data_IF_395491708444
#
_entry.id   IF_395491708444
#
_cell.length_a   1.000
_cell.length_b   1.000
_cell.length_c   1.000
_cell.angle_alpha   90.00
_cell.angle_beta   90.00
_cell.angle_gamma   90.00
#
_symmetry.space_group_name_H-M   'P 1'
#
loop_
_entity.id
_entity.type
_entity.pdbx_description
1 polymer ?
#
# COMPACT_ATOMS: atom_id res chain seq x y z
N UNK A 1 17.50 -13.54 12.17
CA UNK A 1 16.90 -13.91 10.44
C UNK A 1 17.87 -14.53 9.86
N UNK A 2 17.71 -14.89 8.95
CA UNK A 2 18.71 -15.03 7.64
C UNK A 2 18.47 -13.75 7.00
N UNK A 3 19.81 -13.85 6.70
CA UNK A 3 20.49 -12.14 5.40
C UNK A 3 19.51 -13.12 3.97
N UNK A 4 18.74 -12.31 3.54
CA UNK A 4 17.66 -12.46 2.42
C UNK A 4 17.84 -10.94 1.55
N UNK A 5 18.40 -10.67 0.17
CA UNK A 5 17.83 -10.01 -0.75
C UNK A 5 17.28 -10.05 -1.76
N UNK A 6 16.45 -9.12 -2.59
CA UNK A 6 15.45 -9.29 -3.91
C UNK A 6 16.40 -8.31 -4.81
N UNK A 7 16.06 -8.26 -5.84
CA UNK A 7 16.77 -7.04 -6.55
C UNK A 7 15.65 -7.46 -7.98
N UNK A 8 15.32 -6.49 -8.53
CA UNK A 8 14.57 -6.35 -9.53
C UNK A 8 14.52 -4.81 -10.49
N UNK A 9 14.55 -5.55 -12.01
CA UNK A 9 14.87 -4.34 -12.92
C UNK A 9 13.90 -4.79 -14.00
N UNK A 10 13.39 -3.66 -14.00
CA UNK A 10 11.77 -3.46 -15.42
C UNK A 10 12.65 -2.90 -16.29
N UNK A 11 12.35 -3.14 -17.69
CA UNK A 11 12.42 -1.97 -18.86
C UNK A 11 11.02 -1.76 -18.75
N UNK A 12 10.47 -0.55 -19.48
CA UNK A 12 9.19 0.58 -19.28
C UNK A 12 8.96 0.65 -20.86
N UNK A 13 9.68 1.05 -21.70
CA UNK A 13 9.73 2.11 -22.58
C UNK A 13 9.68 1.14 -23.68
N UNK A 14 10.86 0.18 -23.43
CA UNK A 14 10.74 -1.05 -24.77
C UNK A 14 11.39 -2.39 -24.35
N UNK A 15 11.26 -3.61 -24.94
CA UNK A 15 12.10 -4.43 -24.54
C UNK A 15 13.15 -4.40 -24.92
N UNK A 16 13.99 -5.81 -24.04
CA UNK A 16 15.32 -5.57 -24.19
C UNK A 16 16.02 -6.20 -25.98
N UNK A 17 16.64 -5.43 -26.51
CA UNK A 17 17.19 -6.52 -27.78
C UNK A 17 18.33 -7.68 -27.14
N UNK A 18 18.32 -8.21 -28.69
CA UNK A 18 19.33 -9.33 -27.94
C UNK A 18 20.82 -8.73 -27.24
N UNK A 19 21.37 -7.92 -27.71
CA UNK A 19 22.81 -7.54 -26.74
C UNK A 19 22.22 -7.05 -25.79
N UNK A 20 21.78 -6.74 -25.51
CA UNK A 20 20.72 -5.72 -24.07
C UNK A 20 20.51 -7.23 -23.06
N UNK A 21 19.81 -8.31 -23.51
CA UNK A 21 19.73 -9.35 -22.87
C UNK A 21 20.62 -10.28 -22.66
N UNK A 22 21.89 -10.28 -23.37
CA UNK A 22 23.33 -11.07 -23.48
C UNK A 22 24.34 -10.67 -22.02
N UNK A 23 23.96 -9.14 -22.44
CA UNK A 23 24.51 -8.60 -21.31
C UNK A 23 23.92 -8.22 -19.80
N UNK A 24 22.70 -8.76 -19.72
CA UNK A 24 21.72 -8.73 -18.55
C UNK A 24 21.97 -10.37 -17.98
N UNK A 25 21.99 -11.11 -19.16
CA UNK A 25 22.37 -12.56 -18.49
C UNK A 25 23.55 -12.98 -18.32
N UNK A 26 24.73 -11.93 -18.67
CA UNK A 26 26.04 -12.20 -17.80
C UNK A 26 26.00 -11.15 -15.98
N UNK A 27 24.75 -10.75 -15.56
CA UNK A 27 25.23 -10.11 -14.07
C UNK A 27 24.66 -11.15 -13.19
N UNK A 28 24.04 -11.95 -13.24
CA UNK A 28 23.61 -13.34 -12.68
C UNK A 28 23.07 -14.51 -13.26
N UNK A 29 23.77 -15.18 -12.81
CA UNK A 29 23.50 -16.78 -12.92
C UNK A 29 22.27 -17.39 -12.09
N UNK A 30 21.95 -17.03 -11.06
CA UNK A 30 20.64 -16.71 -10.57
C UNK A 30 19.44 -16.02 -11.02
N UNK A 31 19.37 -15.10 -11.98
CA UNK A 31 18.75 -14.57 -12.45
C UNK A 31 17.59 -14.82 -13.27
N UNK A 32 16.19 -14.89 -12.89
CA UNK A 32 15.15 -14.99 -13.81
C UNK A 32 15.21 -13.73 -14.90
N UNK A 33 15.32 -13.83 -16.22
CA UNK A 33 15.45 -13.40 -16.90
C UNK A 33 14.06 -12.97 -17.94
N UNK A 34 13.79 -11.86 -18.63
CA UNK A 34 13.09 -12.05 -20.05
C UNK A 34 13.49 -10.52 -20.33
N UNK A 35 12.80 -10.29 -21.85
CA UNK A 35 13.23 -8.94 -22.36
C UNK A 35 12.62 -7.62 -21.65
N UNK A 36 11.91 -8.05 -20.32
CA UNK A 36 11.19 -7.08 -19.61
C UNK A 36 11.89 -6.86 -18.53
N UNK A 37 12.16 -8.27 -17.43
CA UNK A 37 12.34 -8.31 -16.65
C UNK A 37 13.76 -8.77 -15.84
N UNK A 38 14.12 -8.04 -15.21
CA UNK A 38 15.43 -9.72 -14.65
C UNK A 38 15.03 -9.03 -13.06
N UNK A 39 15.18 -10.54 -12.23
CA UNK A 39 14.62 -9.95 -10.65
C UNK A 39 15.91 -11.28 -10.27
N UNK A 40 16.45 -11.17 -9.36
CA UNK A 40 17.29 -11.69 -8.45
C UNK A 40 17.07 -12.22 -6.66
N UNK A 41 17.29 -13.58 -6.50
CA UNK A 41 16.67 -13.42 -5.09
C UNK A 41 17.83 -14.38 -4.81
N UNK A 42 18.50 -13.86 -3.66
CA UNK A 42 19.56 -14.04 -2.70
C UNK A 42 19.00 -14.67 -1.09
N UNK A 43 20.01 -15.68 -0.61
CA UNK A 43 19.72 -16.06 0.64
C UNK A 43 21.48 -16.02 1.09
N UNK A 44 21.63 -15.20 2.13
CA UNK A 44 23.43 -15.01 2.58
C UNK A 44 24.08 -14.09 1.63
N UNK A 45 23.74 -13.93 0.29
CA UNK A 45 24.80 -12.76 -0.26
C UNK A 45 24.19 -11.94 -0.97
N UNK A 46 24.99 -11.34 -1.33
CA UNK A 46 24.42 -10.08 -2.27
C UNK A 46 24.32 -10.08 -3.82
N UNK A 47 23.84 -9.48 -4.53
CA UNK A 47 23.88 -9.07 -5.66
C UNK A 47 25.04 -8.09 -6.16
N UNK A 48 25.61 -8.50 -7.14
CA UNK A 48 26.92 -8.09 -7.59
C UNK A 48 27.40 -7.50 -8.95
N UNK A 49 26.06 -7.26 -9.42
CA UNK A 49 26.01 -7.29 -10.76
C UNK A 49 26.17 -5.42 -11.31
N UNK A 50 26.24 -5.12 -12.54
CA UNK A 50 26.27 -3.74 -12.87
C UNK A 50 25.10 -2.89 -12.81
N UNK A 51 24.69 -2.72 -11.70
CA UNK A 51 23.19 -1.86 -11.48
C UNK A 51 23.50 -0.70 -12.78
N UNK A 52 24.48 0.24 -12.65
CA UNK A 52 24.09 1.56 -13.77
C UNK A 52 24.65 1.31 -15.27
N UNK A 53 25.28 -0.10 -15.62
CA UNK A 53 25.28 -0.67 -16.82
C UNK A 53 24.09 -1.22 -17.27
N UNK A 54 23.07 -1.46 -16.39
CA UNK A 54 22.07 -2.75 -16.68
C UNK A 54 21.12 -1.45 -16.55
N UNK A 55 20.90 -0.12 -16.44
CA UNK A 55 19.72 0.71 -16.38
C UNK A 55 20.40 1.58 -17.47
N UNK A 56 21.70 1.99 -18.31
CA UNK A 56 22.16 2.35 -19.10
C UNK A 56 21.85 1.15 -20.59
N UNK A 57 21.66 -0.09 -20.35
CA UNK A 57 21.33 -0.74 -21.20
C UNK A 57 20.30 -1.62 -21.36
N UNK A 58 19.33 -0.78 -21.47
CA UNK A 58 17.68 -1.03 -21.46
C UNK A 58 16.49 -1.08 -20.30
N UNK A 59 17.21 -1.41 -18.92
CA UNK A 59 16.21 -0.90 -18.08
C UNK A 59 15.71 0.32 -17.53
N UNK A 60 14.86 0.38 -17.10
CA UNK A 60 13.92 1.74 -16.76
C UNK A 60 13.57 2.15 -15.48
N UNK A 61 13.64 1.26 -14.64
CA UNK A 61 13.26 0.83 -13.44
C UNK A 61 14.48 -0.15 -12.66
N UNK A 62 14.54 -0.18 -11.81
CA UNK A 62 15.50 -0.61 -10.30
C UNK A 62 14.80 -0.34 -8.85
N UNK A 63 14.98 -1.69 -8.12
CA UNK A 63 14.54 -2.06 -7.06
C UNK A 63 15.54 -2.68 -5.85
N UNK A 64 16.09 -2.70 -5.42
CA UNK A 64 16.56 -3.73 -4.47
C UNK A 64 15.94 -3.58 -2.22
N UNK A 65 16.36 -4.44 -2.16
CA UNK A 65 15.49 -5.07 -0.91
C UNK A 65 16.09 -5.99 -0.18
N UNK A 66 16.85 -5.24 0.62
CA UNK A 66 17.40 -6.16 2.04
C UNK A 66 16.39 -6.54 3.13
N UNK A 67 16.62 -7.39 3.69
CA UNK A 67 15.87 -7.22 5.22
C UNK A 67 16.83 -7.28 6.39
N UNK A 68 18.06 -6.62 6.27
CA UNK A 68 18.66 -6.22 7.19
C UNK A 68 19.19 -4.79 6.65
N UNK A 69 18.18 -4.25 6.12
CA UNK A 69 18.11 -2.40 6.56
C UNK A 69 17.93 -1.42 5.05
N UNK A 70 18.34 -2.47 3.87
CA UNK A 70 18.73 -1.62 2.42
C UNK A 70 17.81 -1.67 1.52
N UNK A 71 17.08 -0.62 1.09
CA UNK A 71 15.98 -0.58 0.20
C UNK A 71 16.59 1.00 -0.48
N UNK A 72 16.40 0.57 -1.87
CA UNK A 72 16.99 1.10 -3.03
C UNK A 72 16.03 1.36 -4.10
N UNK A 73 15.47 2.40 -4.57
CA UNK A 73 14.93 2.47 -6.37
C UNK A 73 16.11 2.98 -7.12
N UNK A 74 16.06 2.87 -8.17
CA UNK A 74 16.55 3.95 -9.13
C UNK A 74 16.02 4.03 -10.55
N UNK A 75 16.03 5.19 -10.98
CA UNK A 75 14.73 5.52 -12.34
C UNK A 75 15.60 6.18 -13.05
N UNK A 76 15.61 5.16 -14.35
CA UNK A 76 16.57 5.92 -15.18
C UNK A 76 15.68 6.89 -16.39
N UNK A 77 16.40 8.34 -16.70
CA UNK A 77 15.53 9.06 -17.46
C UNK A 77 16.29 9.50 -18.55
N UNK A 78 15.92 8.83 -19.91
CA UNK A 78 16.33 9.14 -21.21
C UNK A 78 16.72 10.17 -21.80
N UNK A 79 15.77 11.39 -21.41
CA UNK A 79 15.47 12.85 -21.68
C UNK A 79 16.01 13.65 -20.69
N UNK A 80 16.42 13.04 -19.70
CA UNK A 80 16.56 14.01 -18.50
C UNK A 80 15.94 13.96 -17.48
N UNK A 81 15.94 14.43 -16.14
CA UNK A 81 15.66 14.96 -15.20
C UNK A 81 14.60 16.59 -15.62
N UNK A 82 13.26 16.37 -15.63
CA UNK A 82 12.62 17.59 -16.68
C UNK A 82 12.29 18.71 -15.72
N UNK A 83 13.35 18.96 -14.75
CA UNK A 83 13.34 20.18 -14.04
C UNK A 83 14.47 20.99 -14.00
N UNK A 84 14.75 22.42 -13.59
CA UNK A 84 15.35 23.05 -13.93
C UNK A 84 15.81 22.67 -12.21
N UNK A 85 17.45 23.55 -12.25
CA UNK A 85 18.52 23.24 -11.40
C UNK A 85 17.88 23.89 -9.93
N UNK A 86 17.08 25.43 -10.37
CA UNK A 86 16.82 26.17 -8.98
C UNK A 86 15.29 24.90 -8.61
N UNK A 87 14.44 24.56 -9.51
CA UNK A 87 13.52 23.61 -8.96
C UNK A 87 14.23 22.43 -7.96
N UNK A 88 15.06 21.82 -8.70
CA UNK A 88 15.81 20.38 -8.42
C UNK A 88 16.20 20.91 -6.75
N UNK A 89 16.92 22.26 -6.50
CA UNK A 89 17.99 21.80 -4.99
C UNK A 89 17.18 21.78 -4.01
N UNK A 90 15.88 22.08 -3.98
CA UNK A 90 15.14 22.26 -2.69
C UNK A 90 14.71 20.32 -2.02
N UNK A 91 14.60 19.64 -3.68
CA UNK A 91 14.24 18.40 -3.45
C UNK A 91 15.32 17.47 -2.97
N UNK A 92 16.30 17.98 -3.52
CA UNK A 92 17.49 17.23 -3.43
C UNK A 92 18.69 17.62 -2.75
N UNK A 93 17.70 18.16 -0.80
CA UNK A 93 18.47 18.35 0.26
C UNK A 93 18.99 17.02 1.02
N UNK A 94 18.56 16.21 1.12
CA UNK A 94 19.00 14.70 1.68
C UNK A 94 19.73 13.97 1.64
N UNK A 95 20.59 13.17 1.52
CA UNK A 95 21.90 12.46 1.15
C UNK A 95 20.75 11.09 0.59
N UNK A 96 19.76 10.72 1.13
CA UNK A 96 19.28 9.82 0.31
C UNK A 96 18.64 9.57 -1.07
N UNK A 97 18.89 10.81 -1.71
CA UNK A 97 18.15 11.14 -3.13
C UNK A 97 19.23 11.80 -3.92
N UNK A 98 19.35 10.94 -5.02
CA UNK A 98 20.78 12.10 -5.93
C UNK A 98 20.05 12.04 -7.27
N UNK A 99 20.51 12.82 -8.21
CA UNK A 99 20.34 12.85 -9.86
C UNK A 99 22.17 12.20 -10.34
N UNK A 100 22.23 11.77 -10.72
CA UNK A 100 23.30 11.40 -11.59
C UNK A 100 23.71 11.38 -13.27
N UNK A 101 24.06 12.64 -13.43
CA UNK A 101 23.85 12.39 -15.43
C UNK A 101 24.68 12.00 -15.74
N UNK A 102 24.26 10.86 -17.38
CA UNK A 102 25.23 10.51 -17.81
C UNK A 102 26.80 11.31 -18.57
N UNK A 103 27.65 10.98 -18.41
CA UNK A 103 28.80 10.85 -18.96
C UNK A 103 28.53 12.24 -20.30
N UNK A 104 27.57 11.41 -21.41
CA UNK A 104 27.30 11.98 -22.96
C UNK A 104 25.70 11.80 -22.64
N UNK A 105 25.13 13.02 -23.50
CA UNK A 105 23.31 13.21 -23.37
C UNK A 105 23.15 13.59 -22.56
N UNK A 106 21.89 13.44 -22.67
CA UNK A 106 20.92 14.30 -21.67
C UNK A 106 20.46 13.31 -20.17
N UNK A 107 20.30 12.17 -20.84
CA UNK A 107 20.00 11.34 -19.95
C UNK A 107 20.95 10.96 -18.68
N UNK A 108 20.05 10.41 -17.65
CA UNK A 108 20.57 9.79 -16.07
C UNK A 108 20.07 9.35 -15.05
N UNK A 109 19.87 8.62 -14.00
CA UNK A 109 20.05 8.52 -13.09
C UNK A 109 19.53 8.88 -11.63
N UNK A 110 18.16 8.93 -11.85
CA UNK A 110 17.28 9.21 -10.13
C UNK A 110 17.41 8.04 -9.35
N UNK A 111 18.41 8.50 -8.11
CA UNK A 111 18.23 7.58 -6.92
C UNK A 111 17.71 7.72 -6.01
N UNK A 112 17.11 6.80 -5.23
CA UNK A 112 16.43 7.09 -3.82
C UNK A 112 16.94 6.01 -2.89
N UNK A 113 17.57 6.09 -1.72
CA UNK A 113 18.30 5.31 -1.44
C UNK A 113 18.65 5.62 0.21
N UNK A 114 17.47 5.39 1.20
CA UNK A 114 17.38 6.09 2.39
C UNK A 114 18.25 5.12 3.50
N UNK A 115 19.09 5.09 4.26
CA UNK A 115 19.01 3.86 4.75
C UNK A 115 18.01 3.62 6.44
N UNK A 116 18.11 2.45 6.57
CA UNK A 116 16.81 2.25 7.69
C UNK A 116 18.19 1.23 8.41
N UNK A 117 18.07 1.29 9.74
CA UNK A 117 18.89 0.00 10.67
C UNK A 117 17.57 -1.37 10.48
N UNK A 118 18.20 -1.95 10.42
CA UNK A 118 17.93 -3.80 10.52
C UNK A 118 16.48 -3.65 11.47
N UNK A 119 15.03 -3.96 11.32
CA UNK A 119 14.07 -4.65 12.02
C UNK A 119 12.92 -2.96 12.37
N UNK A 120 14.17 -1.91 11.70
CA UNK A 120 12.89 -0.01 11.88
C UNK A 120 12.01 -0.35 11.00
N UNK A 121 11.93 -0.80 10.22
CA UNK A 121 10.51 -0.77 9.25
C UNK A 121 10.10 -2.50 8.67
N UNK A 122 9.33 -2.75 8.89
CA UNK A 122 8.48 -3.72 8.23
C UNK A 122 8.52 -4.50 7.15
N UNK A 123 8.97 -5.72 7.08
CA UNK A 123 9.77 -6.57 6.42
C UNK A 123 8.56 -6.41 4.87
N UNK A 124 9.10 -7.06 3.88
CA UNK A 124 8.04 -6.72 2.24
C UNK A 124 8.50 -7.69 1.84
N UNK A 125 7.34 -8.84 1.37
CA UNK A 125 7.54 -10.21 0.46
C UNK A 125 7.17 -10.14 -0.57
N UNK A 126 5.93 -8.97 -1.35
CA UNK A 126 5.67 -8.81 -2.41
C UNK A 126 6.18 -7.21 -2.91
N UNK A 127 6.93 -7.60 -4.01
CA UNK A 127 7.53 -6.44 -5.04
C UNK A 127 6.90 -5.73 -6.11
N UNK A 128 6.07 -6.65 -6.77
CA UNK A 128 5.48 -6.19 -7.99
C UNK A 128 4.53 -4.82 -7.67
N UNK A 129 3.52 -5.00 -6.92
CA UNK A 129 3.00 -3.46 -7.03
C UNK A 129 4.11 -2.34 -6.47
N UNK A 130 5.18 -2.69 -6.08
CA UNK A 130 6.13 -1.24 -5.77
C UNK A 130 6.61 -1.11 -7.24
N UNK A 131 7.05 -2.18 -8.15
CA UNK A 131 7.45 -2.12 -9.76
C UNK A 131 6.54 -1.28 -10.28
N UNK A 132 5.60 -2.15 -10.18
CA UNK A 132 4.08 -1.15 -11.04
C UNK A 132 4.02 0.55 -10.71
N UNK A 133 3.98 0.86 -9.27
CA UNK A 133 4.56 2.29 -8.24
C UNK A 133 5.30 2.81 -9.03
N UNK A 134 6.69 2.31 -9.27
CA UNK A 134 7.74 2.93 -9.60
C UNK A 134 8.09 3.59 -11.16
N UNK A 135 7.24 2.21 -12.16
CA UNK A 135 7.19 2.62 -13.40
C UNK A 135 6.27 4.13 -13.07
N UNK A 136 4.95 4.04 -13.01
CA UNK A 136 4.07 4.96 -13.21
C UNK A 136 4.81 6.73 -12.28
N UNK A 137 5.71 6.28 -11.69
CA UNK A 137 6.32 7.78 -10.73
C UNK A 137 7.25 7.94 -11.78
N UNK A 138 8.21 7.27 -12.74
CA UNK A 138 9.03 7.68 -13.63
C UNK A 138 8.45 8.03 -14.69
N UNK A 139 7.17 7.83 -15.04
CA UNK A 139 6.14 8.56 -15.83
C UNK A 139 5.74 9.65 -15.75
N UNK A 140 5.53 10.22 -14.15
CA UNK A 140 4.82 11.07 -13.90
C UNK A 140 6.16 12.42 -14.38
N UNK A 141 7.37 11.95 -13.50
CA UNK A 141 8.38 12.34 -13.80
C UNK A 141 9.02 12.76 -14.92
N UNK A 142 8.60 12.34 -16.39
CA UNK A 142 9.02 12.21 -17.46
C UNK A 142 8.00 13.25 -18.00
N UNK A 143 6.81 13.51 -17.81
CA UNK A 143 5.62 14.23 -17.78
C UNK A 143 5.64 15.70 -16.99
N UNK A 144 6.98 15.80 -16.47
CA UNK A 144 7.22 17.14 -15.43
C UNK A 144 6.69 17.17 -14.11
N UNK A 145 5.87 15.93 -13.79
CA UNK A 145 5.22 16.45 -12.79
C UNK A 145 6.06 16.60 -11.60
N UNK A 146 6.23 17.55 -10.64
CA UNK A 146 6.76 17.81 -9.77
C UNK A 146 6.49 16.81 -8.32
N UNK A 147 4.92 16.46 -7.88
CA UNK A 147 4.10 15.81 -6.85
C UNK A 147 5.37 14.21 -6.54
N UNK A 148 5.54 13.96 -7.91
CA UNK A 148 6.11 12.64 -7.90
C UNK A 148 7.74 12.77 -6.91
N UNK A 149 8.35 14.08 -7.49
CA UNK A 149 9.37 14.32 -7.05
C UNK A 149 9.41 14.67 -5.58
N UNK A 150 8.69 15.45 -5.04
CA UNK A 150 7.58 15.40 -3.56
C UNK A 150 8.08 14.23 -3.07
N UNK A 151 7.23 12.99 -3.90
CA UNK A 151 6.88 11.45 -3.23
C UNK A 151 8.29 10.82 -2.70
N UNK A 152 9.08 11.13 -3.82
CA UNK A 152 10.29 10.51 -3.85
C UNK A 152 11.77 10.86 -2.63
N UNK A 153 11.37 12.67 -2.38
CA UNK A 153 11.84 13.38 -1.90
C UNK A 153 11.55 12.68 -0.44
N UNK A 154 10.27 12.11 0.39
CA UNK A 154 9.68 11.81 1.48
C UNK A 154 9.96 10.42 1.32
N UNK A 155 10.26 9.89 0.49
CA UNK A 155 10.94 8.13 0.60
C UNK A 155 12.19 8.39 0.80
N UNK A 156 13.01 9.44 0.60
CA UNK A 156 14.76 9.28 0.55
C UNK A 156 14.64 10.13 2.00
N UNK A 157 14.21 10.98 2.47
CA UNK A 157 13.78 12.18 3.75
C UNK A 157 13.72 10.94 4.95
N UNK A 158 12.78 10.45 4.62
CA UNK A 158 13.04 9.01 5.88
C UNK A 158 13.98 8.32 5.89
N UNK A 159 14.77 8.94 6.47
CA UNK A 159 16.46 7.90 6.74
C UNK A 159 16.93 7.63 8.74
N UNK A 160 17.54 6.92 8.66
CA UNK A 160 17.86 6.54 10.28
C UNK A 160 18.86 7.41 11.10
N UNK A 161 19.63 7.80 9.29
CA UNK A 161 20.41 8.41 9.83
C UNK A 161 20.67 10.19 9.71
N UNK A 162 19.61 10.50 9.81
CA UNK A 162 19.26 11.67 9.36
C UNK A 162 18.38 12.10 10.75
N UNK A 163 18.33 13.44 10.93
CA UNK A 163 17.25 13.94 12.30
C UNK A 163 16.11 14.33 11.56
N UNK A 164 14.86 14.16 11.44
CA UNK A 164 13.64 14.03 11.20
C UNK A 164 13.10 16.09 11.29
N UNK A 165 13.88 16.30 12.51
CA UNK A 165 13.58 17.58 13.03
C UNK A 165 14.52 18.80 12.33
N UNK A 166 15.20 18.11 11.84
CA UNK A 166 16.62 19.31 10.81
C UNK A 166 16.26 19.10 9.37
N UNK A 167 15.31 17.83 8.97
CA UNK A 167 14.87 17.72 7.71
C UNK A 167 13.94 18.41 7.02
N UNK A 168 14.24 19.70 6.68
CA UNK A 168 13.15 20.36 6.08
C UNK A 168 12.55 20.18 4.49
N UNK A 169 11.49 20.35 4.56
CA UNK A 169 10.29 19.90 3.55
C UNK A 169 10.44 21.05 2.68
N UNK A 170 10.67 20.31 0.99
CA UNK A 170 10.56 21.26 0.12
C UNK A 170 9.25 21.78 0.05
N UNK A 171 9.18 23.14 -0.96
CA UNK A 171 7.96 23.45 -1.16
C UNK A 171 6.89 22.60 -1.74
N UNK A 172 6.04 22.45 -1.50
CA UNK A 172 4.87 21.65 -1.53
C UNK A 172 4.32 21.48 -2.86
N UNK A 173 4.27 20.67 -4.06
CA UNK A 173 3.15 20.95 -4.95
C UNK A 173 1.86 21.27 -5.10
N UNK A 174 1.74 21.99 -6.09
CA UNK A 174 0.24 21.50 -5.68
C UNK A 174 -0.86 20.69 -6.15
N UNK A 175 -1.61 20.02 -5.92
CA UNK A 175 -2.64 18.79 -6.63
C UNK A 175 -1.96 17.93 -5.70
N UNK A 176 -1.29 17.58 -4.69
CA UNK A 176 -0.82 16.35 -3.79
C UNK A 176 -1.80 15.35 -3.22
N UNK A 177 -3.02 16.23 -3.10
CA UNK A 177 -4.10 15.41 -2.46
C UNK A 177 -4.75 14.66 -3.46
N UNK A 178 -4.40 14.90 -5.07
CA UNK A 178 -4.99 14.51 -6.43
C UNK A 178 -3.79 14.03 -7.01
N UNK A 179 -2.80 13.03 -6.26
CA UNK A 179 -2.08 12.31 -6.77
C UNK A 179 -2.53 11.00 -8.13
N UNK A 180 -1.96 11.09 -8.54
CA UNK A 180 -2.44 9.83 -9.49
C UNK A 180 -2.20 8.08 -9.20
N UNK A 181 -3.57 7.49 -9.14
CA UNK A 181 -3.85 5.99 -8.42
C UNK A 181 -2.42 5.23 -8.72
N UNK A 182 -1.61 4.78 -7.28
CA UNK A 182 -0.89 3.65 -7.61
C UNK A 182 0.24 4.60 -7.39
N UNK A 183 0.60 5.60 -7.66
CA UNK A 183 2.11 6.57 -7.43
C UNK A 183 2.44 6.39 -5.13
N UNK A 184 1.18 6.29 -4.89
CA UNK A 184 1.33 6.30 -3.57
C UNK A 184 1.78 5.55 -2.98
N UNK A 185 1.80 3.95 -3.33
CA UNK A 185 1.81 2.77 -2.94
C UNK A 185 2.88 2.13 -2.24
N UNK A 186 4.05 3.04 -3.34
CA UNK A 186 5.42 3.23 -2.88
C UNK A 186 5.80 3.46 -1.56
N UNK A 187 5.17 4.43 -0.80
CA UNK A 187 5.56 5.15 0.44
C UNK A 187 5.70 3.59 1.75
N UNK A 188 4.71 2.58 1.61
CA UNK A 188 5.06 1.60 2.19
C UNK A 188 6.52 0.78 2.43
N UNK A 189 6.73 0.87 0.82
CA UNK A 189 7.95 -0.07 0.51
C UNK A 189 9.13 1.15 1.35
N UNK A 190 9.17 2.10 2.06
CA UNK A 190 10.15 3.07 2.71
C UNK A 190 9.72 2.73 4.13
N UNK A 191 8.38 2.14 4.90
CA UNK A 191 8.24 2.33 5.86
C UNK A 191 7.14 3.71 6.25
N UNK A 192 7.17 5.01 5.27
CA UNK A 192 6.37 5.63 5.44
C UNK A 192 4.38 5.19 5.02
N UNK A 193 3.96 6.19 6.03
CA UNK A 193 1.98 5.70 5.97
C UNK A 193 1.86 6.78 4.67
N UNK A 194 1.07 6.28 3.59
CA UNK A 194 0.28 7.17 2.90
C UNK A 194 -0.27 8.53 3.14
N UNK A 195 -0.92 8.40 4.63
CA UNK A 195 -1.43 9.52 5.79
C UNK A 195 -0.06 10.69 5.47
N UNK A 196 0.67 10.84 5.42
CA UNK A 196 2.35 11.62 5.39
C UNK A 196 1.84 12.34 4.45
N UNK A 197 1.82 11.66 2.75
CA UNK A 197 0.99 12.93 1.81
C UNK A 197 -0.07 13.25 1.76
N UNK A 198 -1.13 13.07 2.65
CA UNK A 198 -2.02 13.77 2.99
C UNK A 198 -2.01 14.71 4.29
N UNK A 199 -0.79 14.55 5.12
CA UNK A 199 -0.50 15.38 5.98
C UNK A 199 0.40 16.71 5.02
N UNK A 200 0.94 16.15 4.40
CA UNK A 200 1.56 17.37 3.23
C UNK A 200 0.75 18.21 1.96
N UNK A 201 -0.24 17.79 2.20
CA UNK A 201 -0.99 18.58 0.87
C UNK A 201 -1.84 19.08 1.76
N UNK A 202 -2.39 18.84 2.95
CA UNK A 202 -3.46 19.82 4.21
C UNK A 202 -2.79 21.19 3.78
N UNK A 203 -3.80 21.99 3.46
CA UNK A 203 -4.03 23.50 3.35
C UNK A 203 -3.22 23.56 2.20
N UNK A 204 -2.74 23.20 1.24
CA UNK A 204 -2.12 23.33 -0.05
C UNK A 204 -3.20 23.15 -1.23
N UNK A 205 -2.58 24.47 -2.30
CA UNK A 205 -4.04 24.54 -3.37
C UNK A 205 -4.29 23.12 -4.33
N UNK A 206 -5.06 23.03 -4.61
CA UNK A 206 -5.25 22.15 -5.99
C UNK A 206 -4.65 22.56 -7.09
N UNK A 207 -4.10 21.68 -7.49
CA UNK A 207 -3.46 22.08 -9.14
C UNK A 207 -4.89 22.52 -10.00
N UNK A 208 -4.35 23.76 -10.27
CA UNK A 208 -5.44 24.48 -11.38
C UNK A 208 -5.83 23.79 -12.81
N UNK A 209 -6.84 23.25 -13.37
CA UNK A 209 -6.58 23.00 -14.73
C UNK A 209 -5.84 24.22 -15.74
N UNK A 210 -5.18 23.53 -16.17
CA UNK A 210 -4.48 24.67 -17.25
C UNK A 210 -5.47 24.60 -18.74
N UNK A 211 -5.46 26.20 -18.59
CA UNK A 211 -6.53 26.65 -19.69
C UNK A 211 -5.74 26.20 -21.21
N UNK A 212 -6.37 26.14 -22.33
CA UNK A 212 -6.27 25.31 -23.86
C UNK A 212 -5.27 26.58 -24.22
N UNK A 213 -4.83 28.06 -23.66
CA UNK A 213 -4.20 28.87 -24.20
C UNK A 213 -2.81 28.64 -23.44
N UNK A 214 -2.42 28.24 -22.37
CA UNK A 214 -1.86 27.79 -21.37
C UNK A 214 -1.15 26.69 -21.96
N UNK A 215 -1.50 25.40 -22.24
CA UNK A 215 -1.19 24.45 -22.61
C UNK A 215 0.32 24.68 -23.89
N UNK A 216 1.12 24.09 -23.03
CA UNK A 216 2.32 24.33 -23.62
C UNK A 216 2.34 23.37 -24.87
N UNK A 217 1.70 21.72 -24.53
CA UNK A 217 1.72 21.30 -26.14
C UNK A 217 1.29 21.66 -26.79
N UNK A 218 0.09 22.43 -26.98
CA UNK A 218 -1.14 23.15 -28.25
C UNK A 218 -0.07 24.18 -28.43
N UNK A 219 0.96 24.87 -27.61
CA UNK A 219 1.59 26.22 -28.11
C UNK A 219 2.94 25.87 -29.00
N UNK A 220 3.51 24.60 -28.67
CA UNK A 220 4.62 23.87 -29.29
C UNK A 220 3.39 23.17 -30.42
N UNK A 221 2.82 23.28 -30.65
CA UNK A 221 2.43 22.25 -31.30
C UNK A 221 2.68 23.31 -33.16
N UNK A 222 1.56 24.38 -32.37
CA UNK A 222 1.29 25.28 -33.77
C UNK A 222 2.76 26.36 -33.90
N UNK A 223 3.88 26.11 -33.03
CA UNK A 223 5.17 26.73 -33.66
C UNK A 223 5.70 25.70 -34.73
N UNK A 224 5.49 24.46 -34.72
CA UNK A 224 6.68 23.77 -35.56
C UNK A 224 5.72 23.36 -36.66
N UNK A 225 6.48 23.03 -38.25
CA UNK A 225 6.08 23.33 -39.54
C UNK A 225 4.99 22.32 -39.78
N UNK A 226 4.46 22.07 -40.64
CA UNK A 226 3.78 20.90 -41.22
C UNK A 226 5.15 20.13 -41.72
N UNK A 227 6.21 20.48 -42.22
CA UNK A 227 6.67 19.48 -42.85
C UNK A 227 7.69 18.56 -40.98
N UNK A 228 8.01 19.19 -40.35
CA UNK A 228 8.30 18.71 -39.13
C UNK A 228 7.42 17.82 -38.51
N UNK A 229 5.91 18.24 -38.35
CA UNK A 229 4.65 17.06 -38.02
C UNK A 229 4.91 16.34 -38.57
N UNK A 230 5.09 16.32 -39.95
CA UNK A 230 5.20 14.83 -40.78
C UNK A 230 6.28 13.99 -40.78
N UNK A 231 7.61 14.51 -40.02
CA UNK A 231 8.55 13.63 -40.10
C UNK A 231 8.41 13.16 -38.71
N UNK A 232 8.11 13.84 -37.38
CA UNK A 232 7.43 13.42 -36.06
C UNK A 232 6.71 12.10 -36.42
N UNK A 233 5.56 12.34 -37.33
CA UNK A 233 4.39 11.03 -37.48
C UNK A 233 5.76 9.89 -37.83
N UNK A 234 6.30 10.23 -38.70
CA UNK A 234 6.78 8.85 -39.27
C UNK A 234 7.82 8.16 -38.42
N UNK A 235 8.41 9.14 -37.71
CA UNK A 235 9.21 9.09 -36.23
C UNK A 235 8.45 8.11 -35.31
N UNK A 236 6.90 8.14 -34.76
CA UNK A 236 6.48 7.65 -34.08
C UNK A 236 5.51 6.37 -34.58
N UNK A 237 6.04 6.04 -35.79
CA UNK A 237 5.76 4.53 -36.24
C UNK A 237 6.54 3.66 -36.18
N UNK A 238 7.70 4.27 -36.18
CA UNK A 238 9.32 3.51 -36.82
C UNK A 238 10.49 3.29 -35.60
N UNK A 239 10.00 4.17 -34.58
CA UNK A 239 11.09 4.46 -33.14
C UNK A 239 10.03 4.14 -32.15
N UNK A 240 10.73 4.40 -30.95
CA UNK A 240 10.05 4.05 -29.71
C UNK A 240 9.23 5.14 -29.40
N UNK A 241 8.10 4.85 -29.03
CA UNK A 241 7.05 5.65 -28.61
C UNK A 241 7.26 6.51 -27.38
N UNK A 242 7.97 6.10 -26.43
CA UNK A 242 7.85 6.47 -24.87
C UNK A 242 9.31 6.99 -25.18
N UNK A 243 10.62 7.01 -26.15
CA UNK A 243 11.36 7.62 -25.95
C UNK A 243 11.31 8.88 -26.84
N UNK A 244 10.41 8.74 -27.50
CA UNK A 244 10.10 10.00 -28.64
C UNK A 244 9.40 10.98 -27.95
N UNK A 245 8.06 10.81 -27.12
CA UNK A 245 7.82 11.39 -25.84
C UNK A 245 7.92 11.99 -24.95
N UNK A 246 8.84 11.86 -24.85
CA UNK A 246 10.24 12.40 -23.79
C UNK A 246 10.74 13.06 -24.15
N UNK A 247 11.34 12.80 -25.53
CA UNK A 247 12.64 13.59 -26.23
C UNK A 247 11.34 15.21 -26.64
N UNK A 248 10.01 14.92 -27.09
CA UNK A 248 9.30 15.79 -27.18
C UNK A 248 9.02 16.73 -26.07
N UNK A 249 8.87 16.34 -24.98
CA UNK A 249 7.99 17.12 -23.53
C UNK A 249 9.36 17.64 -23.67
N UNK A 250 11.18 16.85 -23.41
CA UNK A 250 12.06 17.79 -22.93
C UNK A 250 12.22 18.96 -24.29
N UNK A 251 11.47 18.75 -25.58
CA UNK A 251 12.08 20.01 -25.94
C UNK A 251 11.19 21.17 -26.10
N UNK A 252 9.65 20.90 -25.23
CA UNK A 252 8.72 21.54 -25.22
C UNK A 252 9.38 22.58 -23.65
N UNK A 253 9.41 21.92 -22.93
CA UNK A 253 10.67 22.74 -21.57
C UNK A 253 11.31 23.75 -22.25
N UNK A 254 12.46 22.96 -23.04
CA UNK A 254 13.44 24.01 -23.65
C UNK A 254 13.37 25.28 -24.28
N UNK A 255 11.91 24.92 -24.94
CA UNK A 255 11.30 26.00 -25.62
C UNK A 255 10.79 27.62 -24.84
N UNK A 256 11.13 26.65 -23.39
CA UNK A 256 10.63 28.39 -22.86
C UNK A 256 9.23 28.21 -22.24
N UNK A 257 8.19 27.10 -23.27
CA UNK A 257 7.08 27.47 -23.29
C UNK A 257 6.40 26.72 -21.87
N UNK A 258 7.38 25.72 -21.25
CA UNK A 258 6.05 25.27 -19.90
C UNK A 258 6.45 26.13 -18.73
N UNK A 259 5.28 26.62 -18.11
CA UNK A 259 5.04 27.15 -16.74
C UNK A 259 5.87 26.41 -15.69
N UNK A 260 6.35 27.03 -14.50
CA UNK A 260 6.82 26.27 -13.75
C UNK A 260 5.58 25.43 -12.97
N UNK A 261 5.77 24.35 -12.28
CA UNK A 261 4.43 23.70 -11.49
C UNK A 261 4.47 24.26 -10.38
N UNK A 262 3.39 25.14 -9.91
CA UNK A 262 3.17 25.93 -8.53
C UNK A 262 3.33 24.88 -7.39
N UNK A 263 3.97 25.60 -6.39
CA UNK A 263 4.71 24.98 -5.02
C UNK A 263 3.99 26.10 -4.01
N UNK A 264 3.42 25.48 -2.40
CA UNK A 264 3.76 26.10 -1.46
C UNK A 264 4.52 25.99 -0.58
N UNK A 265 5.25 26.63 -0.01
CA UNK A 265 6.47 26.99 1.21
C UNK A 265 5.59 26.84 2.29
N UNK A 266 6.02 25.78 2.97
CA UNK A 266 5.65 25.76 4.41
C UNK A 266 6.78 25.75 5.43
N UNK A 267 8.30 24.67 5.21
CA UNK A 267 8.87 25.34 6.26
C UNK A 267 9.26 24.54 7.31
N UNK A 268 8.16 23.28 6.87
CA UNK A 268 7.94 22.33 8.55
C UNK A 268 9.14 21.50 8.14
N UNK A 269 9.44 20.73 9.59
CA UNK A 269 10.40 19.84 9.55
C UNK A 269 9.58 18.08 9.23
N UNK A 270 10.22 17.73 8.84
CA UNK A 270 9.97 16.03 8.32
C UNK A 270 9.26 15.33 9.84
N UNK A 271 9.94 15.67 10.74
CA UNK A 271 9.02 15.55 12.48
C UNK A 271 7.68 15.64 12.20
N UNK A 272 7.71 16.82 12.28
CA UNK A 272 6.17 18.01 12.10
C UNK A 272 4.95 17.24 11.38
N UNK A 273 5.73 16.56 9.79
CA UNK A 273 5.11 16.20 8.76
C UNK A 273 4.48 14.82 9.50
N UNK A 274 5.60 13.93 9.55
CA UNK A 274 4.88 12.35 10.41
C UNK A 274 4.27 13.06 11.54
N UNK A 275 4.39 13.55 12.86
CA UNK A 275 3.47 13.86 14.07
C UNK A 275 1.89 14.50 13.12
N UNK A 276 2.07 14.96 12.00
CA UNK A 276 0.93 15.19 11.59
C UNK A 276 -0.16 13.93 11.16
N UNK A 277 0.79 13.12 10.29
CA UNK A 277 0.13 11.97 9.94
C UNK A 277 -0.14 11.25 10.92
N UNK A 278 0.52 11.40 11.76
CA UNK A 278 -0.11 10.44 13.21
C UNK A 278 -1.31 10.59 13.82
N UNK A 279 -1.35 12.24 14.00
CA UNK A 279 -2.80 12.75 14.36
C UNK A 279 -3.94 12.08 13.43
N UNK A 280 -3.65 12.43 12.28
CA UNK A 280 -4.93 11.65 11.30
C UNK A 280 -5.20 10.21 11.43
N UNK A 281 -3.99 9.41 11.64
CA UNK A 281 -4.20 8.24 11.44
C UNK A 281 -4.74 7.60 12.87
N UNK A 282 -4.56 8.48 14.27
CA UNK A 282 -5.46 8.00 15.40
C UNK A 282 -6.93 8.97 15.24
N UNK A 283 -7.13 10.00 14.74
CA UNK A 283 -8.39 10.38 14.09
C UNK A 283 -9.33 9.62 13.42
N UNK A 284 -8.86 8.55 12.32
CA UNK A 284 -9.16 7.60 11.78
C UNK A 284 -9.76 6.17 12.25
N UNK A 285 -8.48 6.27 13.84
CA UNK A 285 -8.50 4.74 14.27
C UNK A 285 -9.63 4.79 15.12
N UNK A 286 -10.23 6.67 15.83
CA UNK A 286 -11.15 6.99 16.83
C UNK A 286 -12.52 6.90 15.91
N UNK A 287 -12.58 7.08 15.38
CA UNK A 287 -13.74 6.46 14.21
C UNK A 287 -14.26 5.15 13.86
N UNK A 288 -13.24 4.91 13.41
CA UNK A 288 -13.20 3.24 13.29
C UNK A 288 -13.63 2.50 14.76
N UNK A 289 -12.78 2.96 15.78
CA UNK A 289 -13.53 2.14 17.17
C UNK A 289 -14.63 2.83 17.30
N UNK A 290 -15.01 3.66 17.10
CA UNK A 290 -16.79 4.41 17.53
C UNK A 290 -17.78 3.70 16.37
N UNK A 291 -17.17 3.20 15.42
CA UNK A 291 -17.94 2.23 14.40
C UNK A 291 -18.17 1.37 15.01
N UNK A 292 -17.37 0.11 14.86
CA UNK A 292 -17.52 -0.63 15.96
C UNK A 292 -17.61 -1.12 17.34
N UNK A 293 -17.85 -0.25 17.98
CA UNK A 293 -18.11 -0.15 19.43
C UNK A 293 -19.80 -0.32 18.81
N UNK A 294 -20.69 0.48 18.53
CA UNK A 294 -21.75 1.25 18.08
C UNK A 294 -22.21 -0.45 17.05
N UNK A 295 -21.71 -0.72 16.41
CA UNK A 295 -22.27 -2.11 15.70
C UNK A 295 -22.39 -2.93 16.74
N UNK A 296 -21.35 -3.49 17.48
CA UNK A 296 -21.58 -4.49 18.71
C UNK A 296 -22.52 -4.19 19.48
N UNK A 297 -23.06 -2.88 20.01
CA UNK A 297 -24.00 -2.53 20.74
C UNK A 297 -25.29 -2.70 20.12
N UNK A 298 -25.56 -2.46 18.78
CA UNK A 298 -26.35 -2.47 18.09
C UNK A 298 -27.06 -4.09 17.96
N UNK A 299 -25.73 -5.00 17.60
CA UNK A 299 -26.12 -6.49 17.40
C UNK A 299 -26.26 -7.02 18.54
N UNK A 300 -25.24 -6.83 19.74
CA UNK A 300 -26.22 -7.06 21.14
C UNK A 300 -27.26 -6.96 21.75
N UNK A 301 -28.03 -5.93 21.16
CA UNK A 301 -29.34 -4.78 21.87
C UNK A 301 -30.48 -6.03 21.04
N UNK A 302 -29.93 -5.97 19.79
CA UNK A 302 -31.12 -7.35 19.00
C UNK A 302 -30.99 -8.43 19.37
N UNK A 303 -29.93 -8.97 19.61
CA UNK A 303 -29.67 -9.93 20.13
C UNK A 303 -30.38 -10.36 21.74
N UNK A 304 -30.59 -9.29 22.26
CA UNK A 304 -31.43 -9.34 24.02
C UNK A 304 -32.66 -9.45 23.48
N UNK A 305 -33.15 -8.87 22.49
CA UNK A 305 -34.22 -8.37 22.12
C UNK A 305 -35.10 -9.66 21.63
N UNK A 306 -34.32 -10.23 20.77
CA UNK A 306 -34.40 -11.91 19.99
C UNK A 306 -34.43 -12.89 21.31
N UNK A 307 -33.45 -12.64 22.33
CA UNK A 307 -33.65 -13.28 23.56
C UNK A 307 -34.70 -13.39 24.34
N UNK A 308 -35.45 -12.52 24.67
CA UNK A 308 -36.27 -11.84 25.65
C UNK A 308 -37.50 -12.55 24.65
N UNK A 309 -37.52 -11.92 23.43
CA UNK A 309 -39.13 -12.46 22.73
C UNK A 309 -38.65 -14.24 22.65
N UNK A 310 -37.71 -14.68 22.64
CA UNK A 310 -37.79 -16.34 22.80
C UNK A 310 -37.99 -16.81 24.24
N UNK A 311 -37.58 -15.93 25.40
CA UNK A 311 -38.03 -16.63 26.52
C UNK A 311 -39.67 -16.32 26.86
N UNK A 312 -39.91 -15.18 26.08
CA UNK A 312 -41.89 -14.77 26.36
C UNK A 312 -42.64 -16.48 25.46
N UNK A 313 -42.09 -17.06 24.77
CA UNK A 313 -42.32 -18.25 24.36
C UNK A 313 -42.14 -19.71 24.72
N UNK A 314 -40.90 -19.50 25.14
CA UNK A 314 -40.92 -20.33 26.15
C UNK A 314 -41.34 -20.66 27.49
N UNK A 315 -42.39 -19.35 28.22
CA UNK A 315 -42.96 -19.48 28.93
C UNK A 315 -44.36 -20.19 28.75
N UNK A 316 -44.54 -19.91 27.56
CA UNK A 316 -46.29 -20.30 27.23
C UNK A 316 -46.02 -21.27 26.97
N UNK A 317 -44.91 -22.24 26.24
CA UNK A 317 -44.31 -24.16 25.88
C UNK A 317 -43.39 -24.81 26.30
N UNK A 318 -43.10 -24.50 27.51
CA UNK A 318 -41.77 -24.90 27.80
C UNK A 318 -41.24 -26.51 27.70
N UNK A 319 -42.68 -27.66 27.27
CA UNK A 319 -42.39 -28.96 26.68
C UNK A 319 -41.96 -28.95 25.52
N UNK A 320 -42.34 -27.63 24.26
CA UNK A 320 -41.77 -27.64 23.05
C UNK A 320 -40.42 -27.85 22.83
N UNK A 321 -39.73 -26.77 24.26
CA UNK A 321 -38.22 -26.10 24.20
C UNK A 321 -37.72 -27.60 24.69
N UNK A 322 -37.72 -28.28 25.74
CA UNK A 322 -37.68 -29.18 26.00
C UNK A 322 -36.96 -30.45 24.90
N UNK A 323 -38.47 -30.61 24.26
CA UNK A 323 -38.32 -31.70 23.02
C UNK A 323 -37.26 -30.89 22.04
N UNK A 324 -36.93 -29.77 21.86
CA UNK A 324 -36.05 -29.15 20.59
C UNK A 324 -34.80 -29.68 21.01
N UNK A 325 -34.18 -29.14 22.50
CA UNK A 325 -32.99 -29.12 22.89
C UNK A 325 -32.82 -30.64 23.22
N UNK A 326 -33.86 -31.85 23.09
CA UNK A 326 -33.60 -33.43 23.11
C UNK A 326 -33.03 -33.68 21.61
N UNK A 327 -34.24 -33.12 20.80
CA UNK A 327 -33.61 -33.47 19.66
C UNK A 327 -32.32 -32.29 18.74
N UNK A 328 -31.99 -31.88 19.36
CA UNK A 328 -30.81 -31.49 18.78
C UNK A 328 -29.20 -31.71 19.30
N UNK A 329 -29.72 -32.18 20.20
CA UNK A 329 -29.06 -32.83 21.04
C UNK A 329 -28.35 -34.64 20.03
N UNK A 330 -29.79 -35.00 20.15
CA UNK A 330 -29.77 -36.28 18.96
C UNK A 330 -28.52 -36.13 17.39
N UNK A 331 -28.94 -34.68 17.05
CA UNK A 331 -28.00 -34.76 15.87
C UNK A 331 -26.68 -34.75 15.94
N UNK A 332 -26.21 -34.69 17.32
CA UNK A 332 -24.90 -34.40 17.70
C UNK A 332 -23.53 -33.11 17.04
N UNK A 333 -22.60 -33.13 17.57
CA UNK A 333 -21.73 -32.10 17.35
C UNK A 333 -21.57 -31.23 18.33
N UNK A 334 -20.27 -30.09 18.73
CA UNK A 334 -20.55 -29.43 19.36
C UNK A 334 -21.02 -28.36 19.52
N UNK A 335 -21.29 -27.60 18.99
CA UNK A 335 -22.07 -26.27 18.91
C UNK A 335 -23.73 -27.10 18.78
N UNK A 336 -24.10 -28.49 18.60
CA UNK A 336 -25.49 -28.85 18.72
C UNK A 336 -25.61 -28.82 20.32
N UNK A 337 -24.62 -29.56 20.89
CA UNK A 337 -24.31 -29.76 22.60
C UNK A 337 -24.67 -28.17 23.11
N UNK A 338 -23.69 -27.02 22.93
CA UNK A 338 -23.85 -25.67 23.40
C UNK A 338 -25.05 -24.95 23.38
N UNK A 339 -25.81 -25.19 22.05
CA UNK A 339 -26.84 -24.49 21.58
C UNK A 339 -28.25 -25.31 22.55
N UNK A 340 -27.98 -26.53 22.93
CA UNK A 340 -29.16 -27.53 23.88
C UNK A 340 -29.05 -26.95 25.02
N UNK A 341 -27.93 -26.83 25.28
CA UNK A 341 -27.06 -26.13 27.11
C UNK A 341 -27.52 -24.70 27.53
N UNK A 342 -27.67 -24.11 25.63
CA UNK A 342 -28.66 -22.71 26.06
C UNK A 342 -29.77 -22.30 26.05
N UNK A 343 -30.59 -23.54 24.83
CA UNK A 343 -32.17 -23.40 25.12
C UNK A 343 -32.59 -23.88 27.18
N UNK A 344 -31.77 -24.87 27.71
CA UNK A 344 -32.28 -25.37 28.51
C UNK A 344 -31.82 -24.11 29.59
N UNK A 345 -30.96 -23.40 29.46
CA UNK A 345 -30.40 -22.33 30.47
C UNK A 345 -31.29 -21.21 30.16
N UNK A 346 -32.04 -20.81 28.93
CA UNK A 346 -33.00 -19.58 28.71
C UNK A 346 -34.57 -20.42 29.00
N UNK A 347 -34.55 -21.52 29.01
CA UNK A 347 -36.06 -22.28 29.69
C UNK A 347 -35.62 -21.91 31.30
N UNK A 348 -34.89 -22.51 31.53
CA UNK A 348 -34.53 -22.53 33.27
C UNK A 348 -35.13 -20.56 34.06
N UNK A 349 -34.48 -19.42 33.00
CA UNK A 349 -34.32 -18.22 33.24
C UNK A 349 -35.52 -17.83 33.17
N UNK A 350 -36.55 -18.56 32.55
CA UNK A 350 -37.33 -18.26 31.51
C UNK A 350 -38.75 -18.48 32.38
N UNK A 351 -38.84 -19.54 32.79
CA UNK A 351 -39.76 -19.68 33.58
C UNK A 351 -39.64 -19.31 35.16
N UNK A 352 -38.13 -19.37 35.64
CA UNK A 352 -37.86 -18.75 36.90
C UNK A 352 -38.56 -19.69 38.24
N UNK A 353 -37.84 -19.58 39.46
CA UNK A 353 -38.35 -19.75 40.53
C UNK A 353 -37.93 -20.88 40.54
N UNK A 354 -37.91 -22.11 41.74
CA UNK A 354 -37.57 -23.17 41.82
C UNK A 354 -38.20 -24.59 40.77
N UNK A 355 -39.34 -24.05 39.49
CA UNK A 355 -39.84 -24.42 38.77
C UNK A 355 -39.05 -24.80 37.47
N UNK A 356 -38.76 -23.64 37.12
CA UNK A 356 -37.85 -23.68 35.75
C UNK A 356 -36.56 -24.38 36.66
N UNK A 357 -35.99 -24.39 37.37
CA UNK A 357 -34.62 -24.91 37.50
C UNK A 357 -35.02 -26.27 37.80
N UNK A 358 -35.91 -26.96 38.63
CA UNK A 358 -35.88 -28.31 38.22
C UNK A 358 -36.06 -29.02 36.99
N UNK A 359 -37.10 -28.19 36.09
CA UNK A 359 -37.29 -28.69 34.45
C UNK A 359 -36.47 -28.65 33.88
N UNK A 360 -35.35 -27.75 34.07
CA UNK A 360 -33.94 -27.76 33.21
C UNK A 360 -33.21 -28.69 33.99
N UNK A 361 -33.16 -29.09 34.75
CA UNK A 361 -32.33 -30.07 35.46
C UNK A 361 -32.62 -30.96 35.16
N UNK A 362 -33.93 -31.46 35.32
CA UNK A 362 -34.44 -32.87 34.78
C UNK A 362 -34.37 -33.30 33.57
N UNK A 363 -34.34 -32.75 32.61
CA UNK A 363 -33.82 -32.49 30.81
C UNK A 363 -32.64 -32.92 31.08
N UNK A 364 -31.27 -32.00 31.55
CA UNK A 364 -30.41 -32.23 31.58
C UNK A 364 -30.29 -33.52 31.76
N UNK A 365 -30.42 -33.98 32.94
CA UNK A 365 -29.75 -35.57 33.77
C UNK A 365 -30.31 -36.39 32.69
N UNK A 366 -31.33 -36.55 32.48
CA UNK A 366 -32.04 -37.24 30.75
C UNK A 366 -31.41 -37.38 29.92
N UNK A 367 -30.99 -36.16 29.64
CA UNK A 367 -29.87 -36.31 28.00
C UNK A 367 -28.60 -36.81 28.61
N UNK A 368 -27.86 -36.68 29.91
CA UNK A 368 -26.72 -36.89 30.21
C UNK A 368 -26.89 -38.39 30.02
N UNK A 369 -28.08 -39.07 30.56
CA UNK A 369 -28.33 -40.80 31.20
C UNK A 369 -28.60 -41.62 30.02
N UNK A 370 -29.30 -40.70 28.77
CA UNK A 370 -29.40 -41.27 27.54
C UNK A 370 -28.22 -41.09 26.61
N UNK A 371 -27.03 -40.19 27.08
CA UNK A 371 -25.98 -40.13 26.38
C UNK A 371 -24.48 -40.37 26.98
N UNK A 372 -24.19 -41.44 27.47
CA UNK A 372 -23.14 -41.68 28.78
C UNK A 372 -21.97 -41.09 28.11
N UNK A 373 -21.88 -41.28 26.84
CA UNK A 373 -20.27 -41.25 26.64
C UNK A 373 -20.32 -39.25 26.00
N UNK A 374 -20.74 -38.47 25.84
CA UNK A 374 -20.65 -37.64 25.19
C UNK A 374 -20.53 -36.27 26.43
N UNK A 375 -18.96 -36.78 26.34
CA UNK A 375 -18.39 -35.52 27.34
C UNK A 375 -18.69 -34.11 26.94
N UNK A 376 -18.59 -33.48 26.04
CA UNK A 376 -18.77 -32.48 25.73
C UNK A 376 -20.15 -31.59 25.97
N UNK A 377 -21.23 -32.77 25.93
CA UNK A 377 -22.66 -32.60 26.18
C UNK A 377 -22.22 -31.93 28.12
N UNK A 378 -22.25 -32.89 28.73
CA UNK A 378 -21.84 -33.02 30.08
C UNK A 378 -20.99 -31.68 30.40
N UNK A 379 -20.11 -31.29 29.56
CA UNK A 379 -19.40 -29.92 29.98
C UNK A 379 -20.58 -28.91 29.30
N UNK A 380 -20.89 -28.45 28.42
CA UNK A 380 -22.00 -27.97 28.17
C UNK A 380 -23.14 -27.10 28.77
N UNK A 381 -23.47 -28.35 29.19
CA UNK A 381 -24.73 -28.44 30.56
C UNK A 381 -24.04 -27.93 32.11
N UNK A 382 -22.89 -28.38 32.45
CA UNK A 382 -22.65 -28.01 33.64
C UNK A 382 -22.08 -26.32 32.95
N UNK A 383 -21.11 -25.74 32.26
CA UNK A 383 -21.32 -24.36 32.30
C UNK A 383 -21.82 -23.61 32.28
N UNK A 384 -23.30 -24.30 32.19
CA UNK A 384 -24.87 -23.43 31.71
C UNK A 384 -25.24 -23.36 33.92
N UNK A 385 -24.54 -24.26 35.07
CA UNK A 385 -24.84 -24.70 35.89
C UNK A 385 -26.25 -25.88 35.87
N UNK A 386 -26.80 -26.39 34.77
CA UNK A 386 -27.65 -26.96 34.53
C UNK A 386 -27.46 -28.40 35.68
N UNK A 387 -26.30 -28.68 35.51
CA UNK A 387 -26.03 -30.02 36.40
C UNK A 387 -25.18 -29.41 37.44
N UNK A 388 -24.80 -30.08 38.68
CA UNK A 388 -24.17 -30.33 39.85
C UNK A 388 -22.36 -30.92 38.93
#
# INVERSE_FOLDING_TARGET
MSEYQYVAFRAVDRALDDKQLEFAAQQSSRSELSRWEMSVEYHYSSFGGDVDGLLRRGFDVYLAYANYGSREIRLRLSSGLPFSKSTLKPFLNCDGISWKKDPKGKAGVLSVCPYHESGSIEDVWEFKDYLDSLAKVREQLIDGDLRALYLLWLCAAYDDNELPEQTIEPPVPHGLDTMPSGSSDLLPFFGLDPLTLKAAADGVPKLAPQTDEEDPIQNWSRSISEARSRALLRRLLKEDPASLKAELLAEIRESGSAAAWPTTVRGHSLETLLSSANELREKANAVKRKKELARAKREAAKAEKERQARMEKMKESPTTWLAKAEKIVAVRGTENYKAAAEILADLRDAVGGEAGKKLARDCAEKMVKAHPTLSMLKSSLRKRGLLN
#
